data_IF_456270487605
#
_entry.id   IF_456270487605
#
_cell.length_a   1.000
_cell.length_b   1.000
_cell.length_c   1.000
_cell.angle_alpha   90.00
_cell.angle_beta   90.00
_cell.angle_gamma   90.00
#
_symmetry.space_group_name_H-M   'P 1'
#
loop_
_entity.id
_entity.type
_entity.pdbx_description
1 polymer ?
#
# COMPACT_ATOMS: atom_id res chain seq x y z
N UNK A 1 -16.64 31.30 14.47
CA UNK A 1 -15.90 30.81 14.40
C UNK A 1 -15.19 29.76 15.28
N UNK A 2 -15.75 28.41 14.80
CA UNK A 2 -15.18 27.17 15.63
C UNK A 2 -14.13 26.51 15.28
N UNK A 3 -13.15 26.38 16.20
CA UNK A 3 -11.87 25.21 15.58
C UNK A 3 -12.30 23.40 15.80
N UNK A 4 -12.62 23.55 14.11
CA UNK A 4 -12.98 21.88 14.34
C UNK A 4 -12.24 21.27 13.70
N UNK A 5 -10.96 20.79 14.37
CA UNK A 5 -9.85 19.74 13.75
C UNK A 5 -9.48 18.75 14.44
N UNK A 6 -11.33 18.55 15.55
CA UNK A 6 -10.76 16.63 16.39
C UNK A 6 -10.98 16.07 14.82
N UNK A 7 -10.00 15.06 14.67
CA UNK A 7 -10.41 13.85 13.92
C UNK A 7 -11.71 13.20 14.77
N UNK A 8 -12.57 12.68 13.64
CA UNK A 8 -13.91 12.59 14.38
C UNK A 8 -13.69 10.89 14.95
N UNK A 9 -13.85 10.41 15.97
CA UNK A 9 -13.47 9.29 16.24
C UNK A 9 -14.45 8.10 15.26
N UNK A 10 -13.65 7.22 14.59
CA UNK A 10 -14.21 6.14 13.68
C UNK A 10 -15.90 5.66 14.59
N UNK A 11 -16.97 5.32 13.51
CA UNK A 11 -17.74 4.85 14.44
C UNK A 11 -17.53 3.10 14.41
N UNK A 12 -16.53 2.71 13.26
CA UNK A 12 -16.51 1.14 13.57
C UNK A 12 -15.21 1.14 12.55
N UNK A 13 -14.61 -0.34 12.81
CA UNK A 13 -13.35 -0.63 11.48
C UNK A 13 -13.65 -1.65 10.80
N UNK A 14 -12.97 -1.59 9.40
CA UNK A 14 -12.87 -2.91 8.57
C UNK A 14 -11.67 -3.42 8.61
N UNK A 15 -11.18 -4.68 9.08
CA UNK A 15 -9.77 -4.88 8.80
C UNK A 15 -9.88 -5.90 7.80
N UNK A 16 -8.56 -5.17 6.45
CA UNK A 16 -8.30 -5.72 5.56
C UNK A 16 -6.89 -6.49 4.90
N UNK A 17 -6.79 -7.43 5.08
CA UNK A 17 -5.34 -8.26 5.08
C UNK A 17 -4.82 -7.88 4.02
N UNK A 18 -3.74 -9.14 3.47
CA UNK A 18 -2.89 -9.14 2.21
C UNK A 18 -3.65 -8.71 0.74
N UNK A 19 -3.34 -7.86 0.26
CA UNK A 19 -3.93 -7.17 -1.42
C UNK A 19 -3.37 -7.30 -2.58
N UNK A 20 -1.39 -7.63 -2.44
CA UNK A 20 -0.83 -8.07 -3.32
C UNK A 20 -1.38 -7.50 -5.37
N UNK A 21 -1.42 -6.57 -4.93
CA UNK A 21 -1.58 -5.52 -6.15
C UNK A 21 -2.80 -5.98 -6.94
N UNK A 22 -4.28 -6.69 -6.06
CA UNK A 22 -5.40 -6.64 -6.64
C UNK A 22 -6.47 -5.36 -6.80
N UNK A 23 -6.13 -4.01 -7.21
CA UNK A 23 -7.06 -3.26 -7.31
C UNK A 23 -8.52 -3.45 -7.65
N UNK A 24 -8.84 -3.84 -8.48
CA UNK A 24 -9.74 -4.56 -8.99
C UNK A 24 -10.65 -5.33 -7.44
N UNK A 25 -10.30 -6.10 -6.96
CA UNK A 25 -10.95 -7.12 -5.95
C UNK A 25 -10.87 -6.18 -5.03
N UNK A 26 -10.14 -5.75 -4.51
CA UNK A 26 -10.18 -4.57 -3.35
C UNK A 26 -11.23 -3.13 -3.67
N UNK A 27 -11.21 -2.61 -4.53
CA UNK A 27 -12.34 -1.69 -4.98
C UNK A 27 -14.12 -2.53 -4.93
N UNK A 28 -14.11 -3.89 -5.32
CA UNK A 28 -15.11 -4.62 -5.10
C UNK A 28 -14.97 -4.80 -3.64
N UNK A 29 -14.37 -5.47 -2.98
CA UNK A 29 -14.64 -5.58 -1.24
C UNK A 29 -15.20 -4.62 -0.70
N UNK A 30 -14.67 -2.87 -0.88
CA UNK A 30 -14.92 -1.61 -0.18
C UNK A 30 -15.96 -1.40 -0.98
N UNK A 31 -17.00 -1.86 -2.02
CA UNK A 31 -18.48 -1.59 -2.05
C UNK A 31 -19.20 -2.43 -1.74
N UNK A 32 -18.81 -3.67 -1.47
CA UNK A 32 -19.63 -4.73 -0.97
C UNK A 32 -19.22 -4.18 0.95
N UNK A 33 -18.64 -3.82 1.25
CA UNK A 33 -18.64 -3.05 2.56
C UNK A 33 -19.79 -1.94 2.42
N UNK A 34 -20.23 -1.32 1.85
CA UNK A 34 -20.77 0.21 1.76
C UNK A 34 -20.00 1.25 1.67
N UNK A 35 -18.76 1.36 1.16
CA UNK A 35 -17.83 2.36 0.75
C UNK A 35 -18.09 3.02 -0.74
N UNK A 36 -18.08 4.14 -0.81
CA UNK A 36 -18.44 4.81 -2.28
C UNK A 36 -16.83 6.00 -2.56
N UNK A 37 -16.85 5.94 -3.49
CA UNK A 37 -15.79 7.20 -4.05
C UNK A 37 -16.35 8.38 -3.91
N UNK A 38 -15.71 9.29 -3.19
CA UNK A 38 -15.75 10.32 -2.92
C UNK A 38 -14.47 11.11 -2.69
N UNK A 39 -14.83 12.16 -3.32
CA UNK A 39 -13.27 13.33 -3.51
C UNK A 39 -12.31 12.43 -3.71
N UNK A 40 -12.25 11.60 -4.72
CA UNK A 40 -11.06 10.73 -4.94
C UNK A 40 -10.87 9.82 -3.76
N UNK A 41 -11.16 9.37 -2.94
CA UNK A 41 -11.33 8.11 -1.82
C UNK A 41 -12.17 7.77 -1.62
N UNK A 42 -12.35 6.00 -1.47
CA UNK A 42 -13.31 5.58 -0.88
C UNK A 42 -14.00 5.57 0.45
N UNK A 43 -15.17 6.14 1.00
CA UNK A 43 -15.46 6.98 1.84
C UNK A 43 -17.04 5.67 2.73
N UNK A 44 -16.85 5.80 4.05
CA UNK A 44 -18.53 4.45 4.43
C UNK A 44 -19.41 6.37 4.55
N UNK A 45 -20.35 6.46 4.48
CA UNK A 45 -21.60 7.27 5.09
C UNK A 45 -21.46 7.20 6.82
N UNK A 46 -21.63 6.23 7.33
CA UNK A 46 -21.75 5.84 8.91
C UNK A 46 -20.29 6.44 9.69
N UNK A 47 -19.24 6.59 8.72
CA UNK A 47 -18.06 7.09 9.47
C UNK A 47 -17.04 5.88 9.99
N UNK A 48 -17.18 4.68 9.31
CA UNK A 48 -16.44 3.46 9.09
C UNK A 48 -15.47 3.53 8.57
N UNK A 49 -14.11 3.38 9.23
CA UNK A 49 -12.25 3.06 8.44
C UNK A 49 -11.54 2.03 8.37
N UNK A 50 -11.25 1.66 7.17
CA UNK A 50 -10.37 0.48 7.14
C UNK A 50 -9.20 0.93 7.98
N UNK A 51 -8.92 -0.54 7.69
CA UNK A 51 -7.49 -0.77 8.63
C UNK A 51 -6.46 -1.73 7.85
N UNK A 52 -6.17 -1.48 6.85
CA UNK A 52 -5.25 -2.29 6.33
C UNK A 52 -4.12 -2.87 7.21
N UNK A 53 -3.25 -3.72 6.59
CA UNK A 53 -2.57 -4.99 7.42
C UNK A 53 -1.63 -5.16 6.43
N UNK A 54 -1.00 -4.66 5.36
CA UNK A 54 -0.02 -3.92 4.67
C UNK A 54 -0.38 -5.15 3.61
N UNK A 55 1.31 -5.47 2.93
CA UNK A 55 1.37 -6.67 1.50
C UNK A 55 0.31 -6.12 0.57
N UNK A 56 0.70 -5.02 0.14
CA UNK A 56 0.36 -4.38 -0.96
C UNK A 56 0.79 -4.33 -2.27
N UNK A 57 1.95 -5.23 -2.09
CA UNK A 57 2.72 -4.82 -3.72
C UNK A 57 2.98 -6.25 -3.59
N UNK A 58 3.62 -6.68 -4.66
CA UNK A 58 4.18 -8.17 -5.14
C UNK A 58 2.69 -8.88 -6.05
N UNK A 59 3.28 -9.81 -6.74
CA UNK A 59 2.45 -11.25 -7.66
C UNK A 59 1.28 -10.05 -8.18
N UNK A 60 0.27 -9.37 -7.73
CA UNK A 60 -0.99 -9.09 -8.68
C UNK A 60 -0.75 -8.18 -9.74
N UNK A 61 -1.55 -7.81 -10.82
CA UNK A 61 -1.15 -6.94 -11.73
C UNK A 61 -1.37 -5.53 -11.74
N UNK A 62 -2.22 -5.05 -10.72
CA UNK A 62 -2.64 -3.66 -10.10
C UNK A 62 -1.39 -3.27 -9.35
N UNK A 63 -0.60 -2.89 -8.94
CA UNK A 63 0.20 -2.86 -7.66
C UNK A 63 0.32 -1.65 -7.85
N UNK A 64 0.40 -0.54 -8.39
CA UNK A 64 0.78 0.81 -8.28
C UNK A 64 -0.77 1.35 -8.10
N UNK A 65 -1.89 0.74 -8.69
CA UNK A 65 -3.42 1.33 -8.61
C UNK A 65 -3.53 0.97 -7.22
N UNK A 66 -3.13 -0.47 -7.15
CA UNK A 66 -3.44 -0.61 -5.33
C UNK A 66 -2.88 0.37 -4.60
N UNK A 67 -1.25 0.74 -4.42
CA UNK A 67 -0.56 1.75 -3.86
C UNK A 67 -1.73 3.29 -3.43
N UNK A 68 -2.00 3.47 -4.77
CA UNK A 68 -2.66 4.65 -5.07
C UNK A 68 -3.93 4.29 -4.44
N UNK A 69 -4.80 3.74 -4.13
CA UNK A 69 -6.01 3.28 -3.84
C UNK A 69 -5.66 3.71 -2.65
N UNK A 70 -4.84 2.63 -2.01
CA UNK A 70 -4.85 2.55 -0.43
C UNK A 70 -4.13 3.56 0.41
N UNK A 71 -3.18 4.22 -0.23
CA UNK A 71 -2.53 5.72 -0.29
C UNK A 71 -3.63 7.06 0.00
N UNK A 72 -4.72 6.87 -1.34
CA UNK A 72 -5.77 7.87 -1.43
C UNK A 72 -6.78 7.81 -0.13
N UNK A 73 -6.95 6.44 0.39
CA UNK A 73 -7.56 6.35 1.53
C UNK A 73 -6.91 7.02 2.88
N UNK A 74 -5.59 6.50 2.58
CA UNK A 74 -5.01 7.04 4.06
C UNK A 74 -5.11 8.46 3.96
N UNK A 75 -4.54 9.29 2.57
CA UNK A 75 -4.52 10.31 2.71
C UNK A 75 -5.82 11.03 3.31
N UNK A 76 -6.88 10.42 2.96
CA UNK A 76 -8.20 11.02 3.18
C UNK A 76 -9.05 11.18 4.42
N UNK A 77 -8.00 10.46 5.55
CA UNK A 77 -8.45 9.59 6.62
C UNK A 77 -9.48 9.12 6.43
N UNK A 78 -9.90 8.10 5.68
CA UNK A 78 -11.13 7.39 5.47
C UNK A 78 -9.92 5.39 5.80
N UNK A 79 -8.93 5.64 6.10
CA UNK A 79 -7.91 4.44 6.21
C UNK A 79 -6.93 4.79 7.13
N UNK A 80 -6.48 3.74 8.07
CA UNK A 80 -5.04 4.04 8.39
C UNK A 80 -4.52 2.24 7.79
N UNK A 81 -3.44 2.77 7.94
CA UNK A 81 -2.29 1.20 7.15
C UNK A 81 -1.11 0.99 7.96
N UNK A 82 -0.28 -0.71 7.99
CA UNK A 82 0.38 -0.53 8.58
C UNK A 82 1.75 -0.99 7.82
N UNK A 83 2.74 -1.40 7.77
CA UNK A 83 3.66 -2.05 6.57
C UNK A 83 3.57 -3.48 6.75
N UNK A 84 3.25 -4.50 5.89
CA UNK A 84 3.48 -5.51 5.58
C UNK A 84 4.92 -5.81 5.44
N UNK A 85 5.11 -7.21 5.41
CA UNK A 85 6.83 -7.94 5.38
C UNK A 85 7.00 -7.63 3.89
N UNK A 86 6.43 -7.44 2.58
CA UNK A 86 6.15 -7.15 1.54
C UNK A 86 7.22 -5.70 1.21
N UNK A 87 6.49 -4.85 2.06
CA UNK A 87 6.98 -3.39 1.77
C UNK A 87 8.28 -3.52 2.42
N UNK A 88 8.06 -4.12 3.96
CA UNK A 88 9.87 -3.91 4.51
C UNK A 88 10.46 -4.40 3.28
N UNK A 89 10.86 -5.40 3.35
CA UNK A 89 11.31 -6.28 1.94
C UNK A 89 11.68 -5.07 0.53
N UNK A 90 10.91 -4.65 0.03
CA UNK A 90 11.18 -4.05 -0.63
C UNK A 90 12.09 -2.60 -0.60
N UNK A 91 11.88 -1.98 0.99
CA UNK A 91 12.87 -1.05 1.39
C UNK A 91 14.44 -1.79 1.60
N UNK A 92 14.25 -2.95 1.96
CA UNK A 92 15.48 -3.72 2.44
C UNK A 92 16.06 -3.62 1.20
N UNK A 93 15.39 -4.07 -0.41
CA UNK A 93 15.72 -4.23 -1.67
C UNK A 93 16.99 -3.39 -1.58
N UNK A 94 15.80 -2.03 -1.74
CA UNK A 94 16.27 -0.54 -2.20
C UNK A 94 17.50 -0.08 -1.49
N UNK A 95 17.55 -1.06 0.11
CA UNK A 95 18.48 0.40 0.83
C UNK A 95 20.08 -0.09 0.99
N UNK A 96 21.05 0.22 0.33
CA UNK A 96 22.26 0.17 0.25
C UNK A 96 22.98 -0.53 1.87
N UNK A 97 23.74 -1.47 1.71
CA UNK A 97 24.33 -1.70 3.43
C UNK A 97 25.96 -1.65 3.92
N UNK A 98 25.70 -0.87 2.80
CA UNK A 98 27.14 0.06 2.82
C UNK A 98 28.38 -0.59 2.77
N UNK A 99 28.53 -1.98 2.28
CA UNK A 99 29.87 -2.83 1.86
C UNK A 99 29.61 -3.63 0.71
N UNK A 100 28.26 -2.84 -0.46
CA UNK A 100 28.49 -3.30 -1.80
C UNK A 100 27.65 -3.92 -2.29
N UNK A 101 26.23 -4.23 -1.23
CA UNK A 101 25.04 -5.23 -1.73
C UNK A 101 23.87 -3.92 -1.17
N UNK A 102 23.07 -4.52 -1.04
CA UNK A 102 21.65 -4.10 0.09
C UNK A 102 20.85 -5.12 1.20
N UNK A 103 20.53 -4.17 1.86
CA UNK A 103 20.10 -5.29 3.37
C UNK A 103 18.98 -6.45 2.94
N UNK A 104 18.64 -6.41 1.70
CA UNK A 104 18.07 -8.21 1.46
C UNK A 104 19.13 -7.47 -0.07
N UNK A 105 19.78 -8.80 0.19
CA UNK A 105 20.76 -9.33 -1.22
C UNK A 105 19.98 -9.31 -2.73
N UNK A 106 20.13 -8.51 -3.40
CA UNK A 106 20.09 -9.10 -4.80
C UNK A 106 20.95 -10.47 -5.64
N UNK A 107 21.59 -10.52 -5.02
CA UNK A 107 22.87 -11.96 -5.58
C UNK A 107 22.45 -12.82 -4.53
N UNK A 108 21.66 -13.29 -3.42
CA UNK A 108 22.10 -14.04 -2.25
C UNK A 108 21.58 -14.98 -2.84
N UNK A 109 21.53 -16.39 -2.51
CA UNK A 109 21.70 -17.98 -3.03
C UNK A 109 20.61 -18.01 -3.49
N UNK A 110 20.04 -18.35 -4.64
CA UNK A 110 18.93 -18.78 -5.63
C UNK A 110 18.01 -17.75 -5.91
N UNK A 111 18.22 -16.20 -5.74
CA UNK A 111 17.67 -15.41 -6.83
C UNK A 111 15.81 -15.15 -5.96
N UNK A 112 15.39 -15.78 -4.75
CA UNK A 112 14.15 -15.73 -5.09
C UNK A 112 13.36 -14.34 -4.14
N UNK A 113 14.56 -13.46 -3.49
CA UNK A 113 14.62 -11.83 -3.37
C UNK A 113 13.92 -10.95 -4.30
N UNK A 114 14.71 -11.52 -5.64
CA UNK A 114 14.26 -10.78 -6.79
C UNK A 114 12.96 -11.34 -7.49
N UNK A 115 12.99 -12.47 -7.39
CA UNK A 115 11.59 -13.13 -7.84
C UNK A 115 10.67 -12.87 -7.27
N UNK A 116 10.72 -13.03 -5.40
CA UNK A 116 9.21 -12.47 -5.27
C UNK A 116 9.03 -10.54 -5.65
N UNK A 117 10.43 -9.93 -5.90
CA UNK A 117 9.90 -8.51 -5.87
C UNK A 117 9.54 -7.82 -7.52
N UNK A 118 9.80 -9.09 -8.61
CA UNK A 118 9.85 -8.73 -9.15
C UNK A 118 8.85 -8.31 -10.22
N UNK A 119 7.54 -8.55 -9.98
CA UNK A 119 5.98 -8.03 -10.78
C UNK A 119 6.10 -6.75 -10.13
N UNK A 120 6.72 -5.99 -8.82
CA UNK A 120 6.76 -4.71 -8.37
C UNK A 120 7.85 -4.28 -9.35
N UNK A 121 8.81 -4.40 -9.58
CA UNK A 121 10.01 -3.88 -10.85
C UNK A 121 9.22 -3.91 -11.90
N UNK A 122 8.82 -4.57 -11.94
CA UNK A 122 7.86 -4.73 -13.71
C UNK A 122 7.15 -3.35 -13.83
N UNK A 123 6.53 -3.23 -12.83
CA UNK A 123 5.15 -2.57 -12.79
C UNK A 123 5.56 -0.60 -12.60
N UNK A 124 6.76 -0.78 -12.20
CA UNK A 124 7.44 0.45 -11.82
C UNK A 124 8.46 0.51 -12.92
N UNK A 125 8.42 -0.57 -14.27
CA UNK A 125 9.90 -0.02 -14.96
C UNK A 125 9.39 1.32 -15.89
N UNK A 126 10.08 2.19 -16.13
CA UNK A 126 10.04 3.71 -16.36
C UNK A 126 9.21 4.78 -15.24
N UNK A 127 9.33 4.14 -14.10
CA UNK A 127 8.15 4.85 -13.30
C UNK A 127 9.14 5.18 -11.92
N UNK A 128 10.68 4.53 -11.81
CA UNK A 128 11.80 5.04 -11.01
C UNK A 128 11.51 6.07 -10.30
N UNK A 129 10.68 7.24 -10.28
CA UNK A 129 11.04 8.37 -9.42
C UNK A 129 9.54 8.13 -8.63
N UNK A 130 8.64 7.59 -9.40
CA UNK A 130 7.65 6.83 -8.44
C UNK A 130 7.49 6.29 -7.52
N UNK A 131 8.37 4.95 -7.99
CA UNK A 131 8.84 3.71 -7.19
C UNK A 131 9.65 4.73 -5.92
N UNK A 132 10.67 5.70 -5.86
CA UNK A 132 11.02 6.15 -4.68
C UNK A 132 10.44 6.58 -3.78
N UNK A 133 9.33 7.46 -4.49
CA UNK A 133 8.23 8.12 -3.24
C UNK A 133 7.56 7.04 -2.56
N UNK A 134 7.48 5.77 -3.49
CA UNK A 134 6.58 4.60 -3.10
C UNK A 134 7.47 4.20 -1.53
N UNK A 135 8.72 3.88 -2.13
CA UNK A 135 10.05 3.70 -0.84
C UNK A 135 9.62 4.81 0.40
N UNK A 136 9.34 5.70 -0.04
CA UNK A 136 9.47 6.63 1.18
C UNK A 136 8.59 6.99 2.01
N UNK A 137 7.21 5.83 1.60
CA UNK A 137 5.53 6.25 1.95
C UNK A 137 5.85 5.23 3.23
N UNK A 138 6.83 3.96 2.86
CA UNK A 138 6.23 2.45 3.47
C UNK A 138 7.13 3.14 4.71
#
# INVERSE_FOLDING_TARGET
>A
MTDSRHPQTPTGYDVIGDIHGFAAPLRKLLEELGYQMEDGAYRHEAGRQVVFLGDFIDRGPEIRETLHLVKGMVDSGSAVAVMGNHEFNAVCFHTPDGKGDFLRSRAGHDGRNVIQHQATLDAFSGFEEEWEDWIAWF
#
